data_IF_913618606754
#
_entry.id   IF_913618606754
#
_cell.length_a   1.000
_cell.length_b   1.000
_cell.length_c   1.000
_cell.angle_alpha   90.00
_cell.angle_beta   90.00
_cell.angle_gamma   90.00
#
_symmetry.space_group_name_H-M   'P 1'
#
loop_
_entity.id
_entity.type
_entity.pdbx_description
1 polymer ?
#
# COMPACT_ATOMS: atom_id res chain seq x y z
N UNK A 1 -3.02 -8.65 -21.80
CA UNK A 1 -2.43 -8.00 -20.75
C UNK A 1 -2.03 -8.63 -19.20
N UNK A 2 -1.22 -8.75 -18.83
CA UNK A 2 -0.44 -9.43 -18.09
C UNK A 2 -1.02 -9.19 -16.47
N UNK A 3 -2.29 -9.71 -16.01
CA UNK A 3 -2.54 -9.33 -14.39
C UNK A 3 -1.93 -8.81 -13.33
N UNK A 4 -0.34 -9.67 -13.31
CA UNK A 4 0.86 -8.86 -12.41
C UNK A 4 1.33 -7.43 -12.66
N UNK A 5 1.30 -7.32 -13.88
CA UNK A 5 2.07 -5.92 -13.83
C UNK A 5 0.43 -4.90 -14.08
N UNK A 6 -0.50 -5.13 -13.96
CA UNK A 6 -1.51 -3.99 -13.60
C UNK A 6 -1.66 -4.12 -12.13
N UNK A 7 -1.53 -5.28 -11.57
CA UNK A 7 -1.32 -5.05 -9.69
C UNK A 7 -0.64 -4.07 -9.31
N UNK A 8 0.32 -3.99 -10.02
CA UNK A 8 1.81 -3.19 -9.31
C UNK A 8 1.43 -1.54 -9.51
N UNK A 9 0.44 -1.02 -10.81
CA UNK A 9 0.54 0.30 -10.70
C UNK A 9 -0.85 1.08 -10.04
N UNK A 10 -1.48 0.21 -9.38
CA UNK A 10 -2.84 0.71 -8.65
C UNK A 10 -2.06 0.81 -7.20
N UNK A 11 -1.12 -0.03 -6.77
CA UNK A 11 -0.45 -0.03 -5.57
C UNK A 11 0.72 1.02 -4.80
N UNK A 12 1.07 1.55 -6.32
CA UNK A 12 2.09 3.06 -6.31
C UNK A 12 0.90 4.58 -6.26
N UNK A 13 -0.12 4.18 -6.48
CA UNK A 13 -1.21 5.31 -5.91
C UNK A 13 -1.77 5.12 -4.28
N UNK A 14 -1.99 4.08 -3.87
CA UNK A 14 -2.44 4.02 -2.35
C UNK A 14 -0.65 4.07 -1.54
N UNK A 15 -0.01 3.52 -1.93
CA UNK A 15 1.36 4.47 -0.80
C UNK A 15 1.44 5.91 -1.22
N UNK A 16 1.13 7.00 -2.12
CA UNK A 16 1.32 8.06 -2.09
C UNK A 16 0.04 9.18 -1.47
N UNK A 17 -0.82 8.47 -1.00
CA UNK A 17 -2.35 8.95 -0.62
C UNK A 17 -2.38 9.15 0.74
N UNK A 18 -1.41 8.73 1.57
CA UNK A 18 -1.90 9.81 2.71
C UNK A 18 -2.07 11.43 2.85
N UNK A 19 -3.08 11.49 2.54
CA UNK A 19 -3.26 13.21 2.39
C UNK A 19 -2.91 13.33 3.56
N UNK A 20 -1.71 14.30 3.96
CA UNK A 20 -1.24 15.00 5.09
C UNK A 20 -1.79 16.10 5.61
N UNK A 21 -3.13 15.89 6.42
CA UNK A 21 -3.65 16.96 6.78
C UNK A 21 -2.50 18.07 7.20
N UNK A 22 -2.64 19.37 6.27
CA UNK A 22 -1.75 20.60 6.44
C UNK A 22 -1.07 21.17 7.53
N UNK A 23 -1.57 20.40 8.96
CA UNK A 23 -1.36 21.13 10.39
C UNK A 23 -0.37 20.48 11.02
N UNK A 24 0.56 20.50 10.29
CA UNK A 24 2.09 20.05 10.89
C UNK A 24 2.09 21.42 11.71
N UNK A 25 2.43 21.20 12.75
CA UNK A 25 3.29 22.43 13.74
C UNK A 25 4.67 22.60 13.20
N UNK A 26 5.21 23.27 13.90
CA UNK A 26 6.68 23.81 13.51
C UNK A 26 7.45 22.84 13.85
N UNK A 27 7.29 22.22 15.36
CA UNK A 27 7.83 21.28 16.32
C UNK A 27 7.36 19.31 15.49
N UNK A 28 6.90 19.21 14.39
CA UNK A 28 6.36 17.99 14.07
C UNK A 28 7.86 18.18 12.69
N UNK A 29 8.64 17.38 13.54
CA UNK A 29 9.67 16.64 12.37
C UNK A 29 9.50 15.21 11.68
N UNK A 30 8.15 14.57 11.72
CA UNK A 30 8.12 13.62 11.36
C UNK A 30 8.60 13.61 9.74
N UNK A 31 8.63 14.43 8.85
CA UNK A 31 8.99 14.66 7.76
C UNK A 31 10.47 14.23 7.62
N UNK A 32 11.33 15.14 8.20
CA UNK A 32 12.96 15.13 8.69
C UNK A 32 13.27 13.61 8.65
N UNK A 33 12.43 12.72 9.75
CA UNK A 33 12.83 11.87 9.97
C UNK A 33 12.80 10.41 8.72
N UNK A 34 11.38 11.11 8.32
CA UNK A 34 11.43 10.01 6.88
C UNK A 34 12.37 9.96 6.02
N UNK A 35 12.87 11.31 5.74
CA UNK A 35 13.33 11.46 4.70
C UNK A 35 15.15 11.11 4.87
N UNK A 36 15.86 11.51 6.60
CA UNK A 36 16.63 10.73 7.08
C UNK A 36 16.43 9.53 7.24
N UNK A 37 15.93 8.95 7.20
CA UNK A 37 15.80 7.06 7.23
C UNK A 37 16.00 6.61 5.81
N UNK A 38 15.27 7.33 4.46
CA UNK A 38 14.75 6.88 3.29
C UNK A 38 16.29 7.42 2.57
N UNK A 39 17.24 8.96 2.87
CA UNK A 39 18.63 8.59 2.28
C UNK A 39 19.63 7.99 2.87
N UNK A 40 19.03 7.01 4.42
CA UNK A 40 20.07 6.15 4.96
C UNK A 40 20.27 4.69 3.98
N UNK A 41 18.59 4.26 3.88
CA UNK A 41 18.77 3.38 3.64
C UNK A 41 18.97 3.40 2.11
N UNK A 42 19.08 4.18 1.10
CA UNK A 42 19.37 3.98 0.01
C UNK A 42 20.80 4.61 -0.34
N UNK A 43 21.31 4.79 0.43
CA UNK A 43 22.61 5.39 0.59
C UNK A 43 23.32 6.46 -0.07
N UNK A 44 22.07 7.76 0.24
CA UNK A 44 22.09 8.94 -0.90
C UNK A 44 23.13 9.88 -0.21
N UNK A 45 22.97 9.56 1.06
CA UNK A 45 24.03 10.39 1.94
C UNK A 45 25.03 10.07 2.06
N UNK A 46 26.31 10.78 1.96
CA UNK A 46 27.85 10.06 2.00
C UNK A 46 28.12 10.00 3.44
N UNK A 47 27.35 10.51 4.22
CA UNK A 47 26.82 11.24 6.36
C UNK A 47 26.88 10.15 6.98
N UNK A 48 26.07 9.29 6.26
CA UNK A 48 25.43 7.91 7.09
C UNK A 48 26.10 6.58 6.28
N UNK A 49 27.18 6.98 5.61
CA UNK A 49 27.67 5.41 5.32
C UNK A 49 28.70 4.87 6.33
N UNK A 50 28.22 3.71 7.15
CA UNK A 50 29.24 2.96 8.00
C UNK A 50 28.36 3.31 9.63
N UNK A 51 27.45 4.10 9.87
CA UNK A 51 26.45 4.13 10.57
C UNK A 51 25.73 3.11 10.63
N UNK A 52 25.71 2.30 11.22
CA UNK A 52 24.31 1.08 11.50
C UNK A 52 22.78 1.57 11.73
N UNK A 53 22.30 2.35 11.09
CA UNK A 53 21.08 3.28 11.40
C UNK A 53 19.86 2.08 11.53
N UNK A 54 19.94 1.00 11.16
CA UNK A 54 18.98 0.21 11.46
C UNK A 54 18.89 -1.24 12.28
N UNK A 55 20.52 -1.17 12.98
CA UNK A 55 20.60 -2.25 13.91
C UNK A 55 20.73 -1.29 15.49
N UNK A 56 20.66 -0.17 15.30
CA UNK A 56 21.38 0.91 16.57
C UNK A 56 19.63 0.88 17.22
N UNK A 57 20.05 1.36 18.31
CA UNK A 57 19.05 1.96 19.28
C UNK A 57 19.04 3.38 18.43
N UNK A 58 17.50 3.53 18.63
CA UNK A 58 17.50 5.40 17.94
C UNK A 58 18.76 6.64 18.65
N UNK A 59 18.55 6.39 19.86
CA UNK A 59 19.59 6.82 20.81
C UNK A 59 20.86 7.16 20.04
N UNK A 60 21.63 5.80 19.92
CA UNK A 60 22.80 5.80 19.53
C UNK A 60 22.69 6.32 18.06
N UNK A 61 22.60 6.40 17.62
CA UNK A 61 22.09 6.59 15.90
C UNK A 61 21.93 8.39 16.02
N UNK A 62 20.98 8.84 16.56
CA UNK A 62 21.14 10.29 16.82
C UNK A 62 21.77 11.16 17.19
N UNK A 63 22.46 10.25 18.43
CA UNK A 63 23.67 11.20 19.14
C UNK A 63 24.93 10.96 18.08
N UNK A 64 25.31 10.41 17.95
CA UNK A 64 26.62 9.46 16.76
C UNK A 64 26.51 10.69 15.34
N UNK A 65 25.26 10.62 14.69
CA UNK A 65 24.81 10.85 13.25
C UNK A 65 24.21 12.74 13.77
N UNK A 66 24.64 13.06 14.39
CA UNK A 66 23.62 14.38 14.67
C UNK A 66 24.00 15.67 13.76
N UNK A 67 25.09 15.46 13.26
CA UNK A 67 25.83 16.39 11.94
C UNK A 67 25.13 15.60 10.86
N UNK A 68 25.44 14.46 10.54
CA UNK A 68 24.71 14.01 9.27
C UNK A 68 22.65 14.35 9.67
N UNK A 69 22.41 13.64 10.50
CA UNK A 69 20.80 14.40 10.42
C UNK A 69 20.54 16.05 10.50
N UNK A 70 21.28 16.58 10.81
CA UNK A 70 20.76 17.98 10.34
C UNK A 70 20.93 18.42 9.58
N UNK A 71 22.47 18.10 8.35
CA UNK A 71 22.69 18.10 6.84
C UNK A 71 21.67 17.52 6.40
N UNK A 72 20.86 16.03 6.15
CA UNK A 72 19.58 16.13 5.62
C UNK A 72 18.36 16.51 5.65
N UNK A 73 18.30 17.29 7.64
CA UNK A 73 17.25 18.01 7.71
C UNK A 73 16.78 19.28 6.92
N UNK A 74 18.26 20.12 6.57
CA UNK A 74 18.09 21.10 6.40
C UNK A 74 17.98 21.40 4.67
N UNK A 75 18.45 20.06 3.99
CA UNK A 75 17.99 20.08 2.50
C UNK A 75 16.56 18.94 2.41
N UNK A 76 16.32 18.37 3.05
CA UNK A 76 14.79 17.92 2.91
C UNK A 76 12.91 18.35 3.91
N UNK A 77 13.71 18.89 4.88
CA UNK A 77 12.68 19.40 5.42
C UNK A 77 11.67 21.06 5.52
N UNK A 78 11.25 21.57 5.74
CA UNK A 78 10.82 22.79 5.69
C UNK A 78 11.33 24.02 7.12
N UNK A 79 11.72 24.85 6.30
CA UNK A 79 12.85 25.73 7.07
C UNK A 79 12.62 25.54 8.30
N UNK A 80 11.21 26.07 8.81
CA UNK A 80 10.83 26.37 9.94
C UNK A 80 11.41 24.78 10.89
N UNK A 81 11.23 24.00 10.48
CA UNK A 81 11.26 22.42 10.81
C UNK A 81 13.01 22.35 11.11
N UNK A 82 13.69 22.43 10.48
CA UNK A 82 14.93 22.57 10.19
C UNK A 82 15.37 23.58 11.63
N UNK A 83 14.76 25.42 11.67
CA UNK A 83 15.49 25.66 12.53
C UNK A 83 14.94 25.61 14.00
N UNK A 84 13.76 24.67 13.93
CA UNK A 84 13.48 24.10 15.26
C UNK A 84 14.58 23.02 15.57
N UNK A 85 14.61 22.18 14.77
CA UNK A 85 15.39 21.22 15.15
C UNK A 85 17.20 21.42 15.59
N UNK A 86 17.60 22.40 14.74
CA UNK A 86 19.23 22.82 14.82
C UNK A 86 19.13 23.82 16.59
N UNK A 87 17.93 24.28 17.24
CA UNK A 87 18.09 24.66 18.40
C UNK A 87 17.38 23.87 19.30
N UNK A 88 17.08 23.12 19.25
CA UNK A 88 16.05 21.93 19.83
C UNK A 88 16.75 20.81 20.18
N UNK A 89 17.47 20.33 19.26
CA UNK A 89 18.16 19.03 19.24
C UNK A 89 18.16 18.03 20.39
N UNK A 90 18.22 18.57 21.72
CA UNK A 90 18.88 17.76 22.88
C UNK A 90 17.17 17.07 23.12
N UNK A 91 16.31 18.53 23.05
CA UNK A 91 14.84 18.25 23.30
C UNK A 91 14.23 16.76 21.94
N UNK A 92 14.87 17.07 21.12
CA UNK A 92 13.97 16.40 19.86
C UNK A 92 14.78 14.88 20.64
N UNK A 93 16.38 14.86 20.80
CA UNK A 93 16.76 13.74 20.70
C UNK A 93 16.13 12.93 22.52
N UNK A 94 16.11 13.59 23.22
CA UNK A 94 15.13 13.22 24.73
C UNK A 94 13.30 12.52 24.08
N UNK A 95 13.15 13.22 23.37
CA UNK A 95 11.46 12.48 23.15
C UNK A 95 11.86 11.27 22.17
N UNK A 96 13.14 11.27 21.16
CA UNK A 96 13.44 9.93 20.65
C UNK A 96 13.66 8.88 21.12
N UNK A 97 13.56 8.92 22.68
CA UNK A 97 14.59 8.11 23.62
C UNK A 97 14.03 7.65 24.88
N UNK A 98 12.76 8.60 25.12
CA UNK A 98 12.51 8.39 26.43
C UNK A 98 11.02 7.90 26.67
N UNK A 99 11.48 6.20 26.03
CA UNK A 99 9.71 5.71 26.02
C UNK A 99 8.93 5.72 27.46
N UNK A 100 7.48 6.42 26.82
CA UNK A 100 6.80 7.07 28.12
C UNK A 100 6.15 5.55 28.62
N UNK A 101 6.28 6.37 30.24
CA UNK A 101 5.79 5.07 30.96
C UNK A 101 4.62 3.76 31.29
N UNK A 102 3.28 5.15 30.45
CA UNK A 102 2.05 4.59 30.67
C UNK A 102 1.35 4.94 29.31
N UNK A 103 1.76 5.01 28.26
CA UNK A 103 1.17 4.79 26.80
C UNK A 103 0.80 3.92 26.39
N UNK A 104 -0.40 2.96 26.55
CA UNK A 104 -1.11 2.16 25.81
C UNK A 104 -1.56 2.04 24.98
N UNK A 105 -1.79 3.30 24.46
CA UNK A 105 -2.04 3.42 22.80
C UNK A 105 -1.19 3.79 21.62
N UNK A 106 0.66 4.00 21.81
CA UNK A 106 1.39 3.84 21.17
C UNK A 106 1.02 5.60 20.51
N UNK A 107 0.43 6.96 21.17
CA UNK A 107 0.31 8.12 20.50
C UNK A 107 1.02 8.69 20.73
N UNK A 108 1.86 8.60 21.34
CA UNK A 108 3.35 9.22 21.80
C UNK A 108 4.24 9.52 20.76
N UNK A 109 4.60 10.69 20.44
CA UNK A 109 5.47 11.67 19.40
C UNK A 109 6.71 10.26 19.48
N UNK A 110 7.19 9.60 20.55
CA UNK A 110 7.99 8.43 20.39
C UNK A 110 7.90 7.55 19.56
N UNK A 111 6.58 7.21 19.66
CA UNK A 111 6.56 5.50 18.81
C UNK A 111 6.39 5.96 17.30
N UNK A 112 5.48 7.04 16.96
CA UNK A 112 5.38 7.93 15.73
C UNK A 112 7.07 8.15 15.04
N UNK A 113 8.00 8.34 15.77
CA UNK A 113 9.06 9.16 15.49
C UNK A 113 10.07 7.97 15.02
N UNK A 114 9.95 7.18 15.86
CA UNK A 114 10.28 5.58 16.05
C UNK A 114 10.21 4.60 15.02
N UNK A 115 8.74 4.85 14.22
CA UNK A 115 7.90 4.22 13.34
C UNK A 115 8.40 4.56 12.01
N UNK A 116 9.23 5.74 11.91
CA UNK A 116 9.92 6.27 10.49
C UNK A 116 10.99 5.14 10.05
N UNK A 117 11.58 4.71 10.61
CA UNK A 117 12.74 3.73 10.26
C UNK A 117 12.27 2.98 9.10
N UNK A 118 10.65 2.36 9.41
CA UNK A 118 10.33 1.08 8.77
C UNK A 118 9.65 1.50 7.35
N UNK A 119 9.71 3.13 7.25
CA UNK A 119 8.92 3.49 5.85
C UNK A 119 9.99 3.39 4.50
N UNK A 120 11.22 3.24 4.54
CA UNK A 120 12.09 3.07 3.72
C UNK A 120 11.83 1.79 2.88
N UNK A 121 11.72 0.50 4.05
CA UNK A 121 11.73 -0.61 3.62
C UNK A 121 10.40 -0.79 3.25
N UNK A 122 9.20 -0.29 3.54
CA UNK A 122 8.13 -0.52 2.82
C UNK A 122 8.33 -0.32 1.04
N UNK A 123 8.81 1.24 1.20
CA UNK A 123 9.19 1.60 -0.46
C UNK A 123 10.00 0.84 -1.20
N UNK A 124 10.91 -0.05 -0.63
CA UNK A 124 12.29 -0.67 -1.37
C UNK A 124 11.67 -1.82 -1.68
N UNK A 125 9.93 -2.50 -1.00
CA UNK A 125 9.76 -3.31 -1.95
C UNK A 125 8.76 -3.42 -2.94
N UNK A 126 8.19 -2.15 -2.82
CA UNK A 126 7.47 -1.83 -4.22
C UNK A 126 8.05 -1.52 -5.40
N UNK A 127 9.59 -0.63 -4.80
CA UNK A 127 10.86 -0.73 -5.91
C UNK A 127 10.89 -1.89 -6.68
N UNK A 128 11.25 -3.29 -5.67
CA UNK A 128 11.78 -4.41 -5.97
C UNK A 128 11.21 -5.23 -6.85
N UNK A 129 9.36 -4.93 -6.70
CA UNK A 129 8.99 -5.61 -7.68
C UNK A 129 8.94 -5.39 -9.22
N UNK A 130 9.00 -4.14 -9.00
CA UNK A 130 9.06 -3.62 -10.34
C UNK A 130 9.91 -3.66 -11.15
N UNK A 131 11.30 -4.21 -10.61
CA UNK A 131 12.58 -4.63 -10.41
C UNK A 131 12.54 -6.18 -11.06
N UNK A 132 12.05 -7.02 -10.45
CA UNK A 132 11.76 -8.52 -10.53
C UNK A 132 11.31 -8.53 -12.20
N UNK A 133 12.33 -9.66 -12.69
CA UNK A 133 11.96 -10.47 -13.89
C UNK A 133 11.06 -11.20 -14.31
N UNK A 134 10.09 -10.66 -15.04
CA UNK A 134 8.54 -10.96 -15.75
C UNK A 134 8.59 -12.65 -16.15
N UNK A 135 9.32 -13.35 -15.91
CA UNK A 135 9.85 -14.27 -16.46
C UNK A 135 11.17 -15.08 -15.55
N UNK A 136 10.97 -14.34 -14.40
CA UNK A 136 12.16 -15.13 -13.18
C UNK A 136 11.36 -16.10 -12.75
N UNK A 137 12.31 -17.59 -12.98
CA UNK A 137 11.89 -18.61 -12.31
C UNK A 137 11.75 -19.12 -10.78
N UNK A 138 10.98 -19.91 -10.24
CA UNK A 138 10.82 -20.01 -8.71
C UNK A 138 12.13 -20.53 -8.11
N UNK A 139 12.15 -19.74 -6.84
CA UNK A 139 13.45 -19.13 -6.22
C UNK A 139 14.41 -19.26 -7.16
N UNK A 140 14.49 -18.14 -8.26
CA UNK A 140 15.41 -17.04 -8.42
C UNK A 140 15.58 -16.20 -7.52
N UNK A 141 17.13 -15.43 -7.74
CA UNK A 141 17.50 -14.47 -6.67
C UNK A 141 17.22 -12.93 -6.63
N UNK A 142 16.20 -12.98 -7.26
CA UNK A 142 15.35 -11.59 -7.59
C UNK A 142 14.07 -11.80 -6.37
N UNK A 143 13.69 -13.10 -6.78
CA UNK A 143 12.41 -13.01 -6.17
C UNK A 143 12.68 -13.73 -4.10
N UNK A 144 13.92 -14.08 -3.90
CA UNK A 144 14.32 -14.62 -2.78
C UNK A 144 14.91 -12.87 -2.18
N UNK A 145 15.27 -12.22 -2.87
CA UNK A 145 15.79 -10.75 -2.28
C UNK A 145 14.30 -10.26 -2.03
N UNK A 146 13.38 -9.88 -2.79
CA UNK A 146 12.34 -9.46 -2.49
C UNK A 146 11.35 -9.59 -1.40
N UNK A 147 11.23 -11.23 -1.12
CA UNK A 147 10.74 -11.81 -0.36
C UNK A 147 11.70 -11.40 1.28
N UNK A 148 12.91 -11.55 1.67
CA UNK A 148 13.74 -10.89 2.72
C UNK A 148 13.57 -9.61 2.98
N UNK A 149 13.12 -9.19 1.81
CA UNK A 149 12.77 -7.18 1.94
C UNK A 149 11.16 -7.50 2.86
N UNK A 150 10.33 -8.45 2.49
CA UNK A 150 9.02 -8.56 2.89
C UNK A 150 9.38 -8.57 4.80
N UNK A 151 10.07 -9.59 5.21
CA UNK A 151 10.24 -10.06 5.83
C UNK A 151 11.12 -9.19 7.23
N UNK A 152 11.88 -8.41 6.78
CA UNK A 152 12.63 -6.94 7.14
C UNK A 152 11.56 -6.16 7.61
N UNK A 153 10.67 -5.91 6.48
CA UNK A 153 9.55 -4.93 6.49
C UNK A 153 8.33 -4.97 7.70
N UNK A 154 7.94 -6.41 7.98
CA UNK A 154 7.03 -7.45 8.63
C UNK A 154 7.67 -6.99 10.27
N UNK A 155 9.08 -7.46 10.44
CA UNK A 155 9.64 -7.67 11.22
C UNK A 155 9.32 -6.16 12.07
N UNK A 156 10.17 -4.90 11.03
CA UNK A 156 10.19 -4.09 11.37
C UNK A 156 8.55 -2.76 12.00
N UNK A 157 7.72 -3.42 11.83
CA UNK A 157 6.36 -2.92 11.50
C UNK A 157 5.54 -3.89 13.10
N UNK A 158 6.08 -5.01 13.15
CA UNK A 158 5.73 -6.07 14.09
C UNK A 158 6.49 -5.45 15.84
N UNK A 159 7.70 -4.54 15.90
CA UNK A 159 8.50 -4.34 16.98
C UNK A 159 7.99 -2.91 17.47
N UNK A 160 7.17 -2.74 16.46
CA UNK A 160 6.56 -0.66 16.51
C UNK A 160 4.96 -0.90 16.17
N UNK A 161 4.80 -0.38 17.91
CA UNK A 161 3.15 -0.36 18.01
C UNK A 161 2.58 0.83 17.65
N UNK A 162 3.17 2.02 17.09
CA UNK A 162 2.63 3.24 16.39
C UNK A 162 1.48 2.42 14.92
N UNK A 163 2.54 1.22 13.87
CA UNK A 163 1.56 0.98 13.22
C UNK A 163 0.30 0.30 13.60
N UNK A 164 -1.02 0.63 13.10
CA UNK A 164 -2.23 -0.14 13.44
C UNK A 164 -2.40 -1.63 12.99
N UNK A 165 -2.94 -2.79 13.32
CA UNK A 165 -3.29 -4.10 12.71
C UNK A 165 -3.65 -3.58 11.34
N UNK A 166 -4.04 -3.22 10.40
CA UNK A 166 -4.76 -2.86 9.31
C UNK A 166 -3.22 -2.20 8.52
N UNK A 167 -2.80 -1.13 8.97
CA UNK A 167 -1.45 -1.57 8.55
C UNK A 167 -1.04 -2.60 8.05
N UNK A 168 -0.29 -3.59 9.27
CA UNK A 168 0.05 -4.51 8.98
C UNK A 168 -0.55 -6.02 8.68
N UNK A 169 -1.87 -5.85 8.22
CA UNK A 169 -2.38 -6.67 7.11
C UNK A 169 -2.27 -6.41 5.98
N UNK A 170 -2.18 -5.08 5.94
CA UNK A 170 -1.94 -4.82 4.41
C UNK A 170 -0.83 -5.51 3.67
N UNK A 171 0.20 -5.24 4.52
CA UNK A 171 1.61 -5.37 4.53
C UNK A 171 2.01 -7.08 4.21
N UNK A 172 1.07 -7.51 5.38
CA UNK A 172 1.30 -9.38 5.26
C UNK A 172 0.39 -9.54 3.92
N UNK A 173 -0.83 -9.16 3.51
CA UNK A 173 -1.37 -9.27 2.41
C UNK A 173 -0.58 -9.27 1.34
N UNK A 174 0.47 -7.84 1.25
CA UNK A 174 1.10 -8.06 -0.02
C UNK A 174 2.02 -9.09 -0.06
N UNK A 175 2.86 -8.91 0.98
CA UNK A 175 4.39 -9.91 1.00
C UNK A 175 3.51 -11.50 0.48
N UNK A 176 2.23 -12.03 1.20
CA UNK A 176 1.77 -13.28 0.31
C UNK A 176 1.19 -13.21 -1.02
N UNK A 177 1.22 -12.17 -2.01
CA UNK A 177 0.64 -12.66 -3.09
C UNK A 177 2.74 -12.17 -3.82
N UNK A 178 3.82 -11.20 -3.27
CA UNK A 178 5.08 -11.55 -3.72
C UNK A 178 4.98 -13.30 -3.28
N UNK A 179 5.22 -13.75 -2.37
CA UNK A 179 5.19 -15.23 -2.17
C UNK A 179 4.58 -15.91 -3.13
N UNK A 180 3.60 -15.48 -3.46
CA UNK A 180 2.58 -16.53 -4.54
C UNK A 180 2.95 -16.61 -5.66
N UNK A 181 3.57 -15.08 -6.09
CA UNK A 181 4.56 -15.05 -7.06
C UNK A 181 6.25 -16.24 -7.56
N UNK A 182 6.17 -16.53 -6.56
CA UNK A 182 7.65 -17.52 -6.17
C UNK A 182 6.94 -18.74 -5.88
N UNK A 183 6.10 -19.00 -6.25
CA UNK A 183 5.65 -20.68 -6.61
C UNK A 183 5.03 -21.46 -7.82
N UNK A 184 4.83 -22.79 -8.08
CA UNK A 184 4.87 -23.55 -9.17
C UNK A 184 3.47 -23.65 -9.24
N UNK A 185 2.46 -23.25 -8.49
CA UNK A 185 1.46 -22.63 -8.99
C UNK A 185 1.33 -21.86 -9.68
N UNK A 186 1.93 -20.33 -9.40
CA UNK A 186 1.94 -19.46 -9.85
C UNK A 186 2.21 -19.40 -11.61
N UNK A 187 3.70 -20.10 -11.91
CA UNK A 187 4.78 -20.38 -12.66
C UNK A 187 3.53 -21.55 -13.72
N UNK A 188 3.16 -22.51 -13.25
CA UNK A 188 1.82 -23.10 -14.21
C UNK A 188 1.37 -22.06 -14.95
N UNK A 189 0.07 -21.09 -13.90
CA UNK A 189 -0.65 -20.19 -14.70
C UNK A 189 -0.17 -20.11 -15.72
N UNK A 190 1.10 -19.58 -15.72
CA UNK A 190 2.19 -18.20 -16.76
C UNK A 190 1.87 -19.23 -17.41
N UNK A 191 2.47 -20.36 -17.62
CA UNK A 191 3.09 -21.70 -19.00
C UNK A 191 1.42 -21.60 -19.09
N UNK A 192 0.47 -22.37 -18.67
CA UNK A 192 -0.73 -22.70 -19.36
C UNK A 192 -1.66 -20.83 -20.23
N UNK A 193 -1.23 -19.86 -19.73
CA UNK A 193 -0.90 -18.65 -20.60
C UNK A 193 -0.48 -18.69 -21.87
N UNK A 194 0.74 -19.12 -21.80
CA UNK A 194 1.51 -18.56 -22.57
C UNK A 194 1.50 -19.62 -23.78
N UNK A 195 1.28 -21.30 -23.00
CA UNK A 195 1.42 -22.05 -24.02
C UNK A 195 0.02 -22.47 -25.20
N UNK A 196 -1.26 -21.60 -24.50
CA UNK A 196 -2.19 -21.94 -24.95
C UNK A 196 -2.48 -23.67 -25.46
N UNK A 197 -2.41 -24.46 -24.45
CA UNK A 197 -2.80 -25.56 -24.95
C UNK A 197 -4.57 -25.76 -25.35
N UNK A 198 -4.14 -26.79 -25.47
CA UNK A 198 -5.90 -27.49 -26.20
C UNK A 198 -6.07 -28.00 -24.90
N UNK A 199 -7.29 -27.73 -24.18
CA UNK A 199 -8.09 -28.20 -23.12
C UNK A 199 -9.38 -29.07 -23.18
N UNK A 200 -9.44 -29.31 -24.60
CA UNK A 200 -10.98 -30.32 -25.23
C UNK A 200 -11.10 -31.47 -24.47
N UNK A 201 -10.14 -31.86 -23.65
CA UNK A 201 -10.21 -33.36 -23.12
C UNK A 201 -11.04 -32.89 -21.90
N UNK A 202 -10.84 -32.03 -21.18
CA UNK A 202 -11.12 -31.66 -19.92
C UNK A 202 -12.88 -31.30 -20.28
N UNK A 203 -13.47 -32.40 -19.60
CA UNK A 203 -14.97 -32.29 -19.75
C UNK A 203 -15.73 -31.41 -18.28
N UNK A 204 -14.79 -31.39 -17.60
CA UNK A 204 -15.00 -30.48 -16.13
C UNK A 204 -15.38 -29.02 -16.43
N UNK A 205 -14.51 -28.30 -17.38
CA UNK A 205 -14.81 -27.54 -18.44
C UNK A 205 -16.15 -26.64 -18.41
N UNK A 206 -16.96 -27.71 -19.36
CA UNK A 206 -18.44 -27.42 -19.40
C UNK A 206 -18.63 -26.41 -20.69
N UNK A 207 -18.08 -26.12 -21.53
CA UNK A 207 -17.77 -25.40 -21.77
C UNK A 207 -17.13 -23.69 -21.32
N UNK A 208 -16.50 -23.91 -20.31
CA UNK A 208 -16.13 -22.58 -19.96
C UNK A 208 -14.57 -22.58 -21.02
N UNK A 209 -14.76 -21.14 -20.70
CA UNK A 209 -13.05 -20.96 -21.50
C UNK A 209 -11.48 -20.37 -20.89
N UNK A 210 -11.45 -21.46 -20.54
CA UNK A 210 -10.41 -21.32 -19.04
C UNK A 210 -9.49 -20.41 -19.08
N UNK A 211 -8.78 -19.86 -20.81
CA UNK A 211 -8.14 -19.08 -21.25
C UNK A 211 -7.98 -17.97 -21.13
N UNK A 212 -9.26 -17.33 -21.09
CA UNK A 212 -10.01 -16.03 -21.21
C UNK A 212 -9.34 -15.44 -19.24
N UNK A 213 -8.98 -14.31 -19.79
CA UNK A 213 -8.01 -13.51 -18.69
C UNK A 213 -9.31 -12.28 -17.89
N UNK A 214 -10.40 -12.43 -17.93
CA UNK A 214 -11.31 -11.56 -17.61
C UNK A 214 -11.24 -12.00 -16.07
N UNK A 215 -10.91 -11.02 -14.91
CA UNK A 215 -11.74 -11.00 -14.02
C UNK A 215 -12.60 -11.97 -13.36
N UNK A 216 -13.83 -12.04 -14.75
CA UNK A 216 -15.28 -13.12 -14.04
C UNK A 216 -14.10 -14.31 -14.19
N UNK A 217 -13.74 -14.42 -15.47
CA UNK A 217 -12.94 -15.48 -15.92
C UNK A 217 -12.32 -16.16 -14.62
N UNK A 218 -11.44 -15.73 -14.11
CA UNK A 218 -10.30 -15.84 -13.45
C UNK A 218 -10.84 -16.38 -11.50
N UNK A 219 -12.41 -15.63 -11.34
CA UNK A 219 -12.69 -16.22 -10.29
C UNK A 219 -13.58 -17.47 -10.51
N UNK A 220 -14.20 -17.52 -11.46
CA UNK A 220 -14.60 -18.56 -11.76
C UNK A 220 -13.74 -19.90 -11.85
N UNK A 221 -12.57 -19.64 -12.19
CA UNK A 221 -11.21 -21.06 -12.10
C UNK A 221 -11.34 -21.85 -10.66
N UNK A 222 -10.80 -20.35 -9.73
CA UNK A 222 -10.65 -20.92 -8.62
C UNK A 222 -12.13 -20.96 -7.47
N UNK A 223 -13.51 -21.27 -7.77
CA UNK A 223 -14.65 -21.52 -7.28
C UNK A 223 -15.55 -22.25 -8.20
N UNK A 224 -16.25 -22.03 -9.01
CA UNK A 224 -16.82 -23.07 -10.01
C UNK A 224 -16.39 -24.07 -10.86
N UNK A 225 -14.80 -23.94 -10.67
CA UNK A 225 -14.49 -24.48 -11.49
C UNK A 225 -12.62 -25.49 -11.01
N UNK A 226 -12.89 -24.70 -9.62
CA UNK A 226 -11.25 -25.52 -8.44
C UNK A 226 -11.21 -26.85 -9.06
N UNK A 227 -11.98 -27.81 -8.89
CA UNK A 227 -11.24 -29.15 -9.15
C UNK A 227 -10.90 -29.42 -10.74
N UNK A 228 -11.64 -28.59 -11.55
CA UNK A 228 -10.83 -29.06 -12.77
C UNK A 228 -10.11 -27.99 -13.44
N UNK A 229 -9.70 -26.93 -12.61
CA UNK A 229 -8.24 -26.00 -12.93
C UNK A 229 -7.46 -27.09 -11.86
N UNK A 230 -7.93 -27.55 -10.39
CA UNK A 230 -6.36 -28.73 -10.17
C UNK A 230 -5.96 -29.94 -11.01
N UNK A 231 -6.84 -30.11 -11.39
CA UNK A 231 -6.62 -31.22 -12.61
C UNK A 231 -5.78 -30.51 -13.82
N UNK A 232 -6.31 -29.72 -14.52
CA UNK A 232 -5.84 -28.90 -15.42
C UNK A 232 -4.00 -29.14 -15.16
N UNK A 233 -4.07 -28.39 -13.66
CA UNK A 233 -2.87 -28.12 -13.26
C UNK A 233 -1.55 -28.95 -12.97
N UNK A 234 -2.32 -30.21 -12.74
CA UNK A 234 -1.33 -31.13 -11.82
C UNK A 234 -1.36 -31.96 -13.34
N UNK A 235 -2.19 -31.97 -14.32
CA UNK A 235 -1.53 -32.69 -15.93
C UNK A 235 -0.58 -31.73 -16.15
N UNK A 236 -0.66 -30.53 -16.58
CA UNK A 236 0.54 -29.61 -16.92
C UNK A 236 1.19 -29.25 -16.57
N UNK A 237 1.75 -29.59 -15.36
CA UNK A 237 2.68 -28.66 -14.75
C UNK A 237 3.01 -29.60 -13.63
N UNK A 238 2.24 -30.66 -13.14
CA UNK A 238 2.94 -31.54 -11.85
C UNK A 238 2.29 -31.66 -10.78
N UNK A 239 1.91 -32.49 -9.53
CA UNK A 239 1.80 -32.38 -8.44
C UNK A 239 1.93 -30.87 -7.43
N UNK A 240 3.25 -30.71 -7.41
CA UNK A 240 3.97 -29.61 -6.55
C UNK A 240 3.13 -28.45 -7.23
N UNK A 241 2.28 -28.25 -8.28
CA UNK A 241 2.11 -27.07 -8.21
C UNK A 241 0.46 -26.77 -7.96
N UNK A 242 -0.18 -28.03 -7.83
CA UNK A 242 -1.42 -28.14 -6.81
C UNK A 242 -1.08 -28.60 -5.10
N UNK A 243 -0.09 -28.93 -4.81
CA UNK A 243 0.43 -28.94 -3.46
C UNK A 243 -0.04 -28.02 -2.05
N UNK A 244 -0.69 -27.19 -2.82
CA UNK A 244 -1.28 -25.86 -1.90
C UNK A 244 -2.35 -25.16 -2.74
N UNK A 245 -3.25 -26.00 -3.18
CA UNK A 245 -4.16 -25.40 -4.12
C UNK A 245 -5.01 -24.27 -3.57
N UNK A 246 -5.56 -25.04 -2.71
CA UNK A 246 -6.48 -23.92 -1.94
C UNK A 246 -5.94 -22.38 -1.27
N UNK A 247 -4.81 -22.89 -0.59
CA UNK A 247 -4.08 -21.51 -0.18
C UNK A 247 -3.62 -20.39 -1.15
N UNK A 248 -3.64 -21.42 -2.34
CA UNK A 248 -2.89 -20.40 -2.75
C UNK A 248 -4.06 -19.79 -4.71
N UNK A 249 -5.29 -20.51 -4.46
CA UNK A 249 -6.55 -19.53 -4.69
C UNK A 249 -6.82 -18.51 -4.10
N UNK A 250 -6.85 -19.40 -2.83
CA UNK A 250 -7.67 -17.91 -1.25
C UNK A 250 -6.63 -16.04 -1.68
N UNK A 251 -5.46 -16.77 -2.27
CA UNK A 251 -4.56 -15.22 -1.92
C UNK A 251 -4.83 -14.80 -3.42
N UNK A 252 -5.14 -15.47 -4.44
CA UNK A 252 -5.40 -14.81 -5.70
C UNK A 252 -6.85 -14.37 -5.53
N UNK A 253 -7.69 -15.02 -5.21
CA UNK A 253 -9.12 -14.27 -4.68
C UNK A 253 -9.15 -13.34 -3.89
N UNK A 254 -8.60 -13.43 -3.17
CA UNK A 254 -8.24 -12.06 -2.19
C UNK A 254 -7.75 -11.07 -2.96
N UNK A 255 -6.91 -11.31 -3.66
CA UNK A 255 -6.17 -9.94 -4.47
C UNK A 255 -7.24 -9.91 -5.36
N UNK A 256 -8.14 -10.31 -5.94
CA UNK A 256 -9.14 -10.05 -7.63
C UNK A 256 -10.11 -9.07 -6.13
N UNK A 257 -10.59 -9.30 -5.32
CA UNK A 257 -11.44 -8.96 -4.50
C UNK A 257 -10.98 -7.30 -3.96
N UNK A 258 -9.80 -7.35 -3.71
CA UNK A 258 -8.78 -5.55 -3.46
C UNK A 258 -8.97 -4.93 -4.59
N UNK A 259 -8.67 -5.44 -5.96
CA UNK A 259 -8.79 -4.86 -7.24
C UNK A 259 -10.31 -4.66 -7.21
N UNK A 260 -11.04 -5.33 -7.33
CA UNK A 260 -12.10 -5.00 -7.11
C UNK A 260 -13.08 -3.98 -6.43
N UNK A 261 -12.39 -3.36 -5.24
CA UNK A 261 -12.64 -3.00 -3.69
C UNK A 261 -12.23 -1.46 -4.58
N UNK A 262 -11.07 -1.31 -4.90
CA UNK A 262 -10.29 -0.28 -5.14
C UNK A 262 -10.72 0.39 -6.55
N UNK A 263 -11.36 -0.25 -7.52
CA UNK A 263 -12.01 0.21 -8.77
C UNK A 263 -13.18 0.68 -8.64
N UNK A 264 -13.91 -0.13 -7.96
CA UNK A 264 -15.33 0.47 -7.28
C UNK A 264 -15.06 2.07 -6.49
N UNK A 265 -14.14 2.13 -5.87
CA UNK A 265 -13.96 3.82 -5.06
C UNK A 265 -13.77 4.31 -6.04
N UNK A 266 -12.98 3.94 -7.01
CA UNK A 266 -12.22 4.84 -7.76
C UNK A 266 -13.47 5.70 -8.89
N UNK A 267 -14.07 4.71 -9.83
CA UNK A 267 -15.34 4.92 -10.30
C UNK A 267 -16.13 5.56 -9.30
N UNK A 268 -16.86 5.30 -8.35
CA UNK A 268 -17.76 5.95 -7.88
C UNK A 268 -17.37 7.57 -7.21
N UNK A 269 -15.76 7.89 -6.94
CA UNK A 269 -15.49 9.00 -6.73
C UNK A 269 -15.01 10.32 -7.77
N UNK A 270 -14.61 9.35 -8.95
CA UNK A 270 -14.69 9.87 -10.72
C UNK A 270 -16.38 10.53 -10.77
N UNK A 271 -17.58 9.29 -10.10
CA UNK A 271 -18.93 9.75 -10.08
C UNK A 271 -19.43 11.28 -9.56
N UNK A 272 -19.29 10.94 -7.81
CA UNK A 272 -19.42 12.10 -7.45
C UNK A 272 -18.75 13.55 -7.84
N UNK A 273 -17.42 13.74 -8.30
CA UNK A 273 -16.36 14.56 -8.30
C UNK A 273 -17.01 15.35 -9.92
N UNK A 274 -17.41 14.40 -10.86
CA UNK A 274 -17.66 14.67 -12.19
C UNK A 274 -19.03 14.55 -12.61
N UNK A 275 -20.08 13.79 -12.00
CA UNK A 275 -20.99 14.09 -12.48
C UNK A 275 -22.24 14.27 -11.25
N UNK A 276 -21.92 14.45 -9.91
CA UNK A 276 -22.80 14.72 -9.14
C UNK A 276 -22.85 16.69 -9.26
N UNK A 277 -23.83 17.23 -9.23
CA UNK A 277 -23.66 18.56 -8.30
C UNK A 277 -24.52 18.41 -7.22
N UNK A 278 -23.26 19.08 -6.14
CA UNK A 278 -22.43 20.47 -6.45
C UNK A 278 -21.06 20.14 -6.92
N UNK A 279 -19.98 19.30 -6.70
CA UNK A 279 -19.19 18.50 -6.62
C UNK A 279 -18.70 18.59 -8.48
N UNK A 280 -19.37 18.44 -9.46
CA UNK A 280 -19.15 18.74 -10.73
C UNK A 280 -18.54 20.33 -11.19
N UNK A 281 -19.59 21.13 -10.63
CA UNK A 281 -19.08 22.33 -10.74
C UNK A 281 -18.23 23.11 -10.10
N UNK A 282 -17.62 22.46 -8.80
CA UNK A 282 -16.69 23.23 -8.20
C UNK A 282 -15.52 22.76 -9.00
N UNK A 283 -15.30 21.28 -9.43
CA UNK A 283 -13.80 20.77 -10.31
C UNK A 283 -14.06 21.43 -11.58
N UNK A 284 -15.06 22.08 -12.31
CA UNK A 284 -15.06 23.00 -13.47
C UNK A 284 -14.46 24.39 -13.19
N UNK A 285 -15.05 24.89 -11.74
CA UNK A 285 -14.52 26.02 -11.35
C UNK A 285 -13.00 26.05 -10.85
N UNK A 286 -12.53 24.89 -10.53
CA UNK A 286 -10.98 25.10 -10.22
C UNK A 286 -10.36 24.77 -11.57
N UNK A 287 -10.46 23.91 -13.14
CA UNK A 287 -9.81 23.65 -14.19
C UNK A 287 -10.24 24.67 -14.80
N UNK A 288 -11.30 26.07 -14.34
CA UNK A 288 -11.35 27.40 -15.02
C UNK A 288 -10.56 28.07 -14.64
N UNK A 289 -9.78 28.08 -13.41
CA UNK A 289 -8.96 28.88 -12.50
C UNK A 289 -9.67 29.92 -12.06
N UNK A 290 -10.91 29.89 -11.74
CA UNK A 290 -11.58 30.42 -10.84
C UNK A 290 -11.88 30.15 -9.42
N UNK A 291 -10.85 31.49 -8.44
CA UNK A 291 -10.87 30.60 -6.95
C UNK A 291 -11.95 31.31 -5.89
N UNK A 292 -12.54 32.24 -6.30
CA UNK A 292 -13.90 32.42 -5.67
C UNK A 292 -14.99 31.21 -5.50
N UNK A 293 -14.94 30.87 -4.47
CA UNK A 293 -16.12 29.19 -3.54
C UNK A 293 -16.25 29.68 -3.22
N UNK A 294 -17.21 29.36 -2.79
CA UNK A 294 -18.04 29.28 -1.04
C UNK A 294 -18.70 27.77 -0.90
N UNK A 295 -18.09 27.38 0.26
CA UNK A 295 -18.34 26.24 0.97
C UNK A 295 -19.58 26.05 1.18
N UNK A 296 -20.73 26.89 1.44
CA UNK A 296 -21.91 26.99 1.99
C UNK A 296 -22.40 26.80 0.59
N UNK A 297 -22.14 26.25 -0.76
CA UNK A 297 -22.96 25.77 -1.76
C UNK A 297 -22.19 24.09 -2.14
N UNK A 298 -22.06 23.52 -1.42
CA UNK A 298 -21.23 22.19 -1.47
C UNK A 298 -22.35 21.47 -0.55
N UNK A 299 -23.43 21.78 0.25
CA UNK A 299 -23.69 21.12 0.89
C UNK A 299 -25.19 20.89 0.89
N UNK A 300 -25.66 19.16 0.82
CA UNK A 300 -26.97 18.88 0.01
C UNK A 300 -28.16 19.46 1.07
N UNK A 301 -27.94 20.13 1.46
CA UNK A 301 -29.20 20.86 2.64
C UNK A 301 -29.90 22.20 2.14
N UNK A 302 -30.91 21.77 0.93
CA UNK A 302 -32.22 22.39 0.99
C UNK A 302 -32.88 21.65 1.23
N UNK A 303 -33.26 20.92 2.73
CA UNK A 303 -34.19 20.39 2.74
C UNK A 303 -35.40 21.25 2.81
N UNK A 304 -36.26 21.29 1.61
CA UNK A 304 -37.02 22.81 1.61
C UNK A 304 -38.22 22.69 2.64
N UNK A 305 -37.95 24.19 3.29
CA UNK A 305 -38.94 25.04 3.91
C UNK A 305 -40.08 24.95 3.24
N UNK A 306 -40.85 23.59 2.57
CA UNK A 306 -42.23 24.27 2.22
C UNK A 306 -43.17 23.41 3.27
N UNK A 307 -43.64 24.58 3.76
CA UNK A 307 -44.70 24.36 4.67
C UNK A 307 -46.01 24.55 3.17
N UNK A 308 -46.45 22.91 3.58
CA UNK A 308 -47.49 22.35 2.72
C UNK A 308 -48.40 22.51 3.90
N UNK A 309 -49.59 23.65 4.29
CA UNK A 309 -50.48 23.16 5.18
C UNK A 309 -51.49 21.88 4.95
N UNK A 310 -51.35 21.04 5.84
CA UNK A 310 -52.16 19.97 6.19
C UNK A 310 -53.65 20.43 6.13
N UNK A 311 -54.46 20.38 5.58
CA UNK A 311 -55.80 19.99 5.25
C UNK A 311 -56.50 19.27 6.14
N UNK A 312 -56.93 20.19 6.97
CA UNK A 312 -58.31 20.33 8.57
C UNK A 312 -58.79 18.80 7.62
N UNK A 313 -59.24 17.80 8.53
CA UNK A 313 -60.94 16.69 8.14
C UNK A 313 -61.33 17.35 9.69
N UNK A 314 -62.48 18.02 9.71
CA UNK A 314 -63.59 17.93 10.79
C UNK A 314 -63.82 17.16 11.51
N UNK A 315 -64.11 16.68 12.93
CA UNK A 315 -64.92 15.61 13.45
C UNK A 315 -66.02 14.85 12.70
#
# INVERSE_FOLDING_TARGET
MNLPLFLLLIFSFFFSLSTSSNNSTNSDVTRCLKEFYTSAFNGDCNCTKGLDIFSLNSTDVFKTGKSCFLEVAKEECFSKQYDFLSKNYDQFLEVMTTKPLNDSNCTSTYYKYNAQKCLPMKTDIAQKVLQTPKNAKVNDPAWLKLINSCDRAKACLDENCYFDEKEKIKLNEYCEIIELGNTEFSMCQKKILKEYPDLSKYNCLKGFDFLNNTMVSEIEKYTGKAECTKEIMEDYCGEIAVENFDKHARITLNNIAMILMASHGLLSTSCTLFVIKPYREFVKNIIKGNRSFNPQDMWATQMQSGSVAVGSVSV
#
